data_IF_398467249106
#
_entry.id   IF_398467249106
#
_cell.length_a   1.000
_cell.length_b   1.000
_cell.length_c   1.000
_cell.angle_alpha   90.00
_cell.angle_beta   90.00
_cell.angle_gamma   90.00
#
_symmetry.space_group_name_H-M   'P 1'
#
loop_
_entity.id
_entity.type
_entity.pdbx_description
1 polymer ?
#
# COMPACT_ATOMS: atom_id res chain seq x y z
N UNK A 1 37.51 -17.53 -65.54
CA UNK A 1 37.39 -16.52 -64.40
C UNK A 1 36.70 -17.72 -63.02
N UNK A 2 37.68 -18.07 -62.13
CA UNK A 2 37.26 -18.57 -60.78
C UNK A 2 36.45 -17.57 -60.13
N UNK A 3 35.32 -17.45 -59.51
CA UNK A 3 34.65 -17.31 -58.24
C UNK A 3 34.37 -17.99 -57.17
N UNK A 4 35.24 -18.48 -56.09
CA UNK A 4 34.70 -18.70 -55.19
C UNK A 4 33.89 -17.62 -54.36
N UNK A 5 32.64 -18.26 -53.84
CA UNK A 5 31.46 -17.97 -52.83
C UNK A 5 31.50 -18.96 -51.59
N UNK A 6 32.26 -18.33 -50.90
CA UNK A 6 32.53 -18.37 -49.22
C UNK A 6 31.31 -18.54 -48.48
N UNK A 7 31.45 -19.69 -47.72
CA UNK A 7 29.71 -19.57 -46.89
C UNK A 7 29.98 -18.28 -46.12
N UNK A 8 29.11 -17.84 -45.57
CA UNK A 8 28.96 -17.49 -44.11
C UNK A 8 27.48 -17.80 -43.54
N UNK A 9 27.10 -19.18 -42.58
CA UNK A 9 26.26 -19.33 -41.99
C UNK A 9 26.35 -18.19 -40.57
N UNK A 10 25.12 -18.10 -40.78
CA UNK A 10 24.78 -17.22 -39.52
C UNK A 10 24.16 -18.16 -38.19
N UNK A 11 25.17 -18.75 -37.46
CA UNK A 11 24.55 -19.44 -36.43
C UNK A 11 24.38 -18.11 -35.58
N UNK A 12 22.82 -18.23 -35.30
CA UNK A 12 22.02 -17.64 -34.23
C UNK A 12 21.93 -18.45 -32.74
N UNK A 13 23.23 -17.66 -32.17
CA UNK A 13 23.15 -18.54 -30.66
C UNK A 13 22.33 -17.52 -29.91
N UNK A 14 21.27 -18.32 -29.68
CA UNK A 14 20.07 -18.16 -28.79
C UNK A 14 20.84 -17.82 -27.48
N UNK A 15 21.02 -16.74 -26.98
CA UNK A 15 21.40 -16.80 -25.52
C UNK A 15 20.02 -16.74 -24.45
N UNK A 16 20.39 -18.07 -24.28
CA UNK A 16 18.98 -18.39 -22.87
C UNK A 16 19.76 -17.87 -21.83
N UNK A 17 19.56 -16.89 -21.34
CA UNK A 17 19.71 -16.53 -19.71
C UNK A 17 19.01 -17.83 -19.05
N UNK A 18 19.62 -18.26 -18.52
CA UNK A 18 19.45 -19.42 -17.35
C UNK A 18 19.53 -18.74 -16.25
N UNK A 19 18.39 -18.21 -15.06
CA UNK A 19 18.13 -17.70 -14.72
C UNK A 19 18.96 -19.10 -13.68
N UNK A 20 19.63 -18.71 -13.07
CA UNK A 20 20.92 -19.69 -11.88
C UNK A 20 19.49 -20.23 -10.53
N UNK A 21 19.01 -21.25 -10.39
CA UNK A 21 17.94 -21.54 -9.31
C UNK A 21 18.57 -21.28 -8.24
N UNK A 22 18.77 -20.41 -7.42
CA UNK A 22 19.03 -20.76 -6.29
C UNK A 22 18.60 -21.87 -5.69
N UNK A 23 20.01 -22.66 -5.21
CA UNK A 23 20.28 -23.89 -4.58
C UNK A 23 19.08 -23.85 -3.24
N UNK A 24 18.05 -24.74 -3.18
CA UNK A 24 17.11 -24.80 -2.02
C UNK A 24 16.08 -24.49 -2.12
N UNK A 25 15.15 -23.47 -3.51
CA UNK A 25 14.52 -22.94 -3.76
C UNK A 25 13.82 -23.78 -4.87
N UNK A 26 12.54 -24.16 -4.52
CA UNK A 26 11.63 -24.59 -5.60
C UNK A 26 10.70 -23.30 -6.24
N UNK A 27 10.69 -23.59 -7.46
CA UNK A 27 10.04 -22.10 -8.14
C UNK A 27 9.09 -23.09 -9.06
N UNK A 28 7.10 -22.67 -8.51
CA UNK A 28 6.18 -22.74 -9.71
C UNK A 28 5.89 -21.70 -10.50
N UNK A 29 6.39 -21.28 -11.16
CA UNK A 29 6.14 -20.18 -12.53
C UNK A 29 4.77 -20.61 -13.33
N UNK A 30 4.14 -18.76 -13.40
CA UNK A 30 3.34 -19.20 -14.12
C UNK A 30 2.22 -19.82 -13.93
N UNK A 31 1.73 -19.78 -12.51
CA UNK A 31 0.70 -20.26 -11.99
C UNK A 31 -0.74 -19.14 -12.10
N UNK A 32 -1.28 -19.66 -13.22
CA UNK A 32 -2.76 -19.31 -13.65
C UNK A 32 -3.85 -19.13 -12.16
N UNK A 33 -3.69 -17.96 -11.82
CA UNK A 33 -5.10 -17.59 -10.52
C UNK A 33 -6.08 -17.46 -11.03
N UNK A 34 -6.36 -16.89 -12.25
CA UNK A 34 -7.80 -16.41 -12.75
C UNK A 34 -7.79 -17.44 -14.06
N UNK A 35 -8.81 -18.50 -13.79
CA UNK A 35 -9.09 -19.58 -15.09
C UNK A 35 -9.65 -19.00 -16.45
N UNK A 36 -9.52 -19.19 -17.47
CA UNK A 36 -10.44 -18.47 -18.67
C UNK A 36 -10.03 -16.67 -18.23
N UNK A 37 -8.91 -16.15 -17.78
CA UNK A 37 -8.66 -15.15 -17.03
C UNK A 37 -7.80 -13.91 -18.60
N UNK A 38 -7.13 -12.84 -18.17
CA UNK A 38 -6.27 -12.51 -18.91
C UNK A 38 -5.24 -13.04 -18.78
N UNK A 39 -4.09 -13.07 -19.64
CA UNK A 39 -2.78 -13.76 -19.78
C UNK A 39 -1.89 -13.35 -18.38
N UNK A 40 -2.08 -12.00 -18.21
CA UNK A 40 -1.54 -11.72 -16.78
C UNK A 40 -2.24 -11.67 -15.55
N UNK A 41 -3.07 -12.77 -15.33
CA UNK A 41 -3.56 -13.10 -13.88
C UNK A 41 -3.11 -14.49 -13.66
N UNK A 42 -1.34 -14.76 -13.69
CA UNK A 42 -0.67 -15.52 -13.17
C UNK A 42 0.24 -14.89 -12.31
N UNK A 43 1.19 -15.93 -11.52
CA UNK A 43 1.67 -15.63 -10.62
C UNK A 43 2.92 -16.53 -10.46
N UNK A 44 4.26 -16.56 -9.79
CA UNK A 44 5.24 -16.99 -9.52
C UNK A 44 5.19 -17.39 -8.07
N UNK A 45 5.52 -18.60 -7.87
CA UNK A 45 5.68 -18.81 -6.21
C UNK A 45 6.74 -19.85 -5.72
N UNK A 46 7.67 -19.27 -4.94
CA UNK A 46 8.59 -19.87 -4.57
C UNK A 46 9.18 -20.10 -3.31
N UNK A 47 9.41 -21.40 -2.84
CA UNK A 47 8.79 -22.20 -1.67
C UNK A 47 10.92 -23.13 -1.33
N UNK A 48 10.79 -23.27 -0.26
CA UNK A 48 12.13 -23.54 0.39
C UNK A 48 11.58 -25.07 0.36
N UNK A 49 13.02 -25.93 -0.56
CA UNK A 49 13.13 -27.31 -0.78
C UNK A 49 12.09 -28.14 0.33
N UNK A 50 12.25 -27.71 1.72
CA UNK A 50 12.31 -28.31 3.06
C UNK A 50 11.02 -27.44 3.66
N UNK A 51 10.08 -28.21 4.47
CA UNK A 51 10.05 -26.89 5.73
C UNK A 51 9.02 -27.80 6.77
N UNK A 52 9.80 -27.44 7.83
CA UNK A 52 9.04 -28.31 9.12
C UNK A 52 7.66 -27.93 9.49
N UNK A 53 6.53 -27.08 8.67
CA UNK A 53 5.10 -27.36 8.86
C UNK A 53 4.86 -25.88 7.99
N UNK A 54 3.19 -25.62 8.02
CA UNK A 54 2.96 -24.46 7.33
C UNK A 54 3.71 -23.59 7.03
N UNK A 55 3.57 -22.39 5.76
CA UNK A 55 5.06 -21.48 5.94
C UNK A 55 3.54 -20.30 5.88
N UNK A 56 4.37 -19.24 6.38
CA UNK A 56 3.95 -18.16 6.08
C UNK A 56 4.48 -17.45 4.71
N UNK A 57 3.70 -16.83 4.32
CA UNK A 57 3.42 -16.08 2.82
C UNK A 57 3.81 -14.85 2.81
N UNK A 58 4.90 -14.22 1.60
CA UNK A 58 5.32 -13.21 1.52
C UNK A 58 4.39 -12.56 -0.02
N UNK A 59 4.08 -11.88 -0.10
CA UNK A 59 3.18 -11.57 -1.89
C UNK A 59 4.09 -9.98 -2.40
N UNK A 60 4.45 -10.58 -3.36
CA UNK A 60 5.02 -9.31 -4.04
C UNK A 60 4.59 -8.54 -4.84
N UNK A 61 4.10 -7.29 -4.73
CA UNK A 61 2.99 -6.84 -5.68
C UNK A 61 4.22 -5.70 -6.54
N UNK A 62 4.21 -5.75 -8.06
CA UNK A 62 4.81 -4.89 -8.95
C UNK A 62 4.64 -3.57 -8.72
N UNK A 63 5.46 -2.40 -8.77
CA UNK A 63 5.90 -0.74 -8.91
C UNK A 63 5.34 -0.84 -10.63
N UNK A 64 5.25 -0.14 -11.15
CA UNK A 64 5.33 0.46 -12.81
C UNK A 64 4.15 1.59 -13.17
N UNK A 65 3.71 2.20 -12.31
CA UNK A 65 1.99 3.54 -12.99
C UNK A 65 1.09 2.77 -13.22
N UNK A 66 1.08 1.09 -12.46
CA UNK A 66 -0.12 0.17 -13.16
C UNK A 66 0.01 -0.13 -14.72
N UNK A 67 0.71 0.69 -15.32
CA UNK A 67 1.13 0.83 -16.89
C UNK A 67 1.95 -0.11 -17.38
N UNK A 68 3.07 -0.54 -16.73
CA UNK A 68 4.42 -1.44 -17.06
C UNK A 68 4.61 -2.24 -15.79
N UNK A 69 5.39 -3.49 -16.11
CA UNK A 69 6.13 -4.49 -15.08
C UNK A 69 5.64 -5.64 -15.20
N UNK A 70 5.76 -6.68 -13.97
CA UNK A 70 5.72 -7.76 -14.24
C UNK A 70 6.27 -8.47 -12.81
N UNK A 71 5.36 -9.72 -12.44
CA UNK A 71 6.22 -10.33 -11.51
C UNK A 71 7.38 -10.66 -10.94
N UNK A 72 8.13 -10.41 -12.33
CA UNK A 72 9.93 -11.11 -12.49
C UNK A 72 10.46 -9.72 -11.21
N UNK A 73 11.58 -10.20 -11.42
CA UNK A 73 12.85 -9.33 -10.32
C UNK A 73 11.73 -9.16 -9.32
N UNK A 74 11.16 -10.08 -8.36
CA UNK A 74 10.37 -10.04 -6.86
C UNK A 74 11.79 -9.69 -5.79
N UNK A 75 11.39 -8.40 -5.09
CA UNK A 75 12.55 -8.30 -4.13
C UNK A 75 12.28 -9.23 -2.52
N UNK A 76 11.47 -9.80 -2.33
CA UNK A 76 11.33 -10.93 -1.20
C UNK A 76 12.65 -12.07 -1.46
N UNK A 77 12.17 -12.26 -2.97
CA UNK A 77 12.93 -13.42 -3.33
C UNK A 77 14.17 -12.72 -3.62
N UNK A 78 15.02 -11.99 -3.86
CA UNK A 78 15.93 -11.41 -3.81
C UNK A 78 16.92 -11.10 -2.46
N UNK A 79 16.05 -10.82 -1.97
CA UNK A 79 16.64 -10.61 -0.36
C UNK A 79 16.31 -11.96 0.54
N UNK A 80 16.24 -13.22 -0.16
CA UNK A 80 16.56 -14.32 0.88
C UNK A 80 15.30 -14.51 1.77
N UNK A 81 13.97 -13.92 1.37
CA UNK A 81 13.26 -14.45 2.28
C UNK A 81 12.87 -15.65 2.35
N UNK A 82 12.96 -17.05 1.47
CA UNK A 82 12.51 -18.19 1.45
C UNK A 82 13.50 -19.12 2.00
N UNK A 83 14.42 -18.52 2.55
CA UNK A 83 15.77 -19.07 3.25
C UNK A 83 15.62 -18.88 4.56
N UNK A 84 14.93 -17.48 4.30
CA UNK A 84 14.21 -17.29 6.27
C UNK A 84 13.18 -18.33 6.79
N UNK A 85 12.57 -19.22 5.62
CA UNK A 85 11.60 -19.88 6.13
C UNK A 85 9.90 -19.25 5.72
N UNK A 86 9.97 -18.25 4.68
CA UNK A 86 9.18 -17.83 4.23
C UNK A 86 8.61 -18.58 2.34
N UNK A 87 7.18 -18.64 2.12
CA UNK A 87 7.09 -18.74 1.35
C UNK A 87 6.80 -17.76 0.67
N UNK A 88 7.53 -17.54 -1.42
CA UNK A 88 7.11 -16.08 -1.77
C UNK A 88 6.32 -15.97 -2.73
N UNK A 89 5.28 -15.37 -3.17
CA UNK A 89 4.87 -15.10 -4.42
C UNK A 89 5.13 -14.05 -4.79
N UNK A 90 5.02 -13.73 -6.11
CA UNK A 90 4.96 -12.62 -6.95
C UNK A 90 4.27 -12.59 -7.80
N UNK A 91 3.06 -11.42 -8.04
CA UNK A 91 1.80 -11.52 -9.11
C UNK A 91 1.57 -10.52 -9.99
N UNK A 92 1.38 -10.99 -11.02
CA UNK A 92 0.80 -9.99 -11.85
C UNK A 92 -0.45 -9.31 -11.76
N UNK A 93 -0.41 -7.96 -12.54
CA UNK A 93 -2.45 -8.04 -12.34
C UNK A 93 -2.51 -7.23 -13.43
N UNK A 94 -3.45 -6.96 -13.87
CA UNK A 94 -3.78 -6.31 -15.39
C UNK A 94 -3.43 -4.77 -15.55
N UNK A 95 -2.93 -4.01 -16.82
CA UNK A 95 -2.51 -3.10 -16.48
C UNK A 95 -3.52 -2.14 -16.67
N UNK A 96 -3.11 -0.47 -16.65
CA UNK A 96 -4.58 0.37 -17.09
C UNK A 96 -5.15 0.42 -18.33
N UNK A 97 -3.65 0.37 -19.29
CA UNK A 97 -3.91 0.14 -20.78
C UNK A 97 -4.33 -1.69 -21.35
N UNK A 98 -5.43 -1.95 -20.18
CA UNK A 98 -5.57 -3.11 -20.75
C UNK A 98 -7.14 -3.09 -20.12
N UNK A 99 -7.65 -2.76 -18.35
CA UNK A 99 -8.61 -2.69 -18.32
C UNK A 99 -8.15 -1.45 -16.73
N UNK A 100 -9.35 -0.19 -17.02
CA UNK A 100 -9.32 0.59 -15.83
C UNK A 100 -9.58 -0.12 -14.68
N UNK A 101 -9.37 0.61 -13.17
CA UNK A 101 -9.45 0.38 -12.17
C UNK A 101 -11.25 0.14 -11.64
N UNK A 102 -11.91 -0.85 -11.18
CA UNK A 102 -10.89 -1.78 -10.62
C UNK A 102 -10.36 -3.05 -10.75
N UNK A 103 -10.74 -2.57 -11.94
CA UNK A 103 -9.06 -4.74 -12.67
C UNK A 103 -8.47 -4.77 -11.80
N UNK A 104 -7.11 -4.15 -11.29
CA UNK A 104 -5.78 -4.09 -11.04
C UNK A 104 -6.06 -4.67 -9.38
N UNK A 105 -6.72 -4.37 -8.31
CA UNK A 105 -7.39 -4.81 -6.93
C UNK A 105 -7.71 -5.67 -7.15
N UNK A 106 -8.84 -6.03 -8.20
CA UNK A 106 -9.34 -7.53 -7.67
C UNK A 106 -8.43 -8.24 -8.62
N UNK A 107 -7.87 -8.12 -9.09
CA UNK A 107 -6.63 -9.43 -9.87
C UNK A 107 -5.79 -9.45 -8.75
N UNK A 108 -5.15 -8.30 -7.88
CA UNK A 108 -4.79 -9.04 -6.65
C UNK A 108 -5.48 -9.79 -5.59
N UNK A 109 -6.72 -9.25 -5.28
CA UNK A 109 -7.48 -9.66 -4.36
C UNK A 109 -7.45 -11.59 -4.85
N UNK A 110 -8.15 -11.88 -5.97
CA UNK A 110 -8.10 -12.90 -6.92
C UNK A 110 -6.40 -13.93 -6.47
N UNK A 111 -5.68 -13.18 -6.46
CA UNK A 111 -4.39 -14.01 -6.64
C UNK A 111 -4.63 -14.47 -5.08
N UNK A 112 -5.09 -13.77 -4.08
CA UNK A 112 -5.16 -13.81 -2.69
C UNK A 112 -5.43 -15.20 -2.34
N UNK A 113 -7.10 -14.87 -2.87
CA UNK A 113 -7.68 -16.17 -2.61
C UNK A 113 -7.28 -17.35 -3.17
N UNK A 114 -6.80 -17.60 -4.43
CA UNK A 114 -6.25 -18.37 -4.83
C UNK A 114 -5.05 -19.07 -4.27
N UNK A 115 -4.20 -17.95 -3.73
CA UNK A 115 -3.01 -19.16 -2.64
C UNK A 115 -3.84 -19.54 -1.14
N UNK A 116 -4.67 -19.33 -1.28
CA UNK A 116 -5.46 -19.03 0.34
C UNK A 116 -6.11 -21.01 -0.32
N UNK A 117 -7.09 -20.75 -1.86
CA UNK A 117 -7.38 -21.57 -1.80
C UNK A 117 -6.63 -23.14 -2.01
N UNK A 118 -5.42 -23.09 -2.36
CA UNK A 118 -4.14 -24.31 -3.20
C UNK A 118 -3.74 -24.05 -1.52
N UNK A 119 -3.30 -23.80 -0.96
CA UNK A 119 -2.84 -23.47 0.62
C UNK A 119 -1.88 -24.71 1.46
N UNK A 120 -3.13 -25.83 0.81
CA UNK A 120 -2.54 -27.34 1.35
C UNK A 120 -1.85 -27.87 0.22
N UNK A 121 -2.03 -27.48 -0.97
CA UNK A 121 -0.71 -27.87 -1.85
C UNK A 121 0.56 -27.44 -2.08
N UNK A 122 0.69 -26.05 -1.47
CA UNK A 122 2.06 -25.42 -1.36
C UNK A 122 2.64 -25.04 0.10
N UNK A 123 1.71 -26.23 0.83
CA UNK A 123 2.29 -26.32 2.20
C UNK A 123 2.06 -24.38 3.11
N UNK A 124 1.20 -24.20 2.96
CA UNK A 124 0.95 -22.18 2.90
C UNK A 124 -0.03 -22.32 4.34
N UNK A 125 0.21 -21.35 5.31
CA UNK A 125 -0.14 -21.10 6.57
C UNK A 125 -1.27 -20.24 6.01
N UNK A 126 -2.06 -20.11 5.54
CA UNK A 126 -3.25 -19.03 5.41
C UNK A 126 -3.95 -18.31 6.01
N UNK A 127 -3.47 -18.34 7.58
CA UNK A 127 -3.53 -17.52 8.51
C UNK A 127 -1.75 -16.36 8.92
N UNK A 128 -1.40 -16.53 7.46
CA UNK A 128 0.01 -15.56 8.04
C UNK A 128 0.58 -15.04 6.14
N UNK A 129 -0.30 -14.50 5.83
CA UNK A 129 -0.10 -14.08 4.36
C UNK A 129 0.34 -11.96 4.56
N UNK A 130 1.56 -11.72 4.65
CA UNK A 130 1.65 -10.66 4.30
C UNK A 130 1.85 -9.73 2.46
N UNK A 131 1.49 -8.76 2.50
CA UNK A 131 1.92 -8.08 1.00
C UNK A 131 2.84 -7.22 1.23
N UNK A 132 3.63 -6.69 0.24
CA UNK A 132 4.35 -6.00 -0.02
C UNK A 132 4.78 -5.36 -1.35
N UNK A 133 4.82 -3.79 -1.48
CA UNK A 133 4.62 -3.66 -3.11
C UNK A 133 5.34 -2.10 -2.91
N UNK A 134 5.99 -1.82 -3.96
CA UNK A 134 6.62 -0.39 -4.25
C UNK A 134 5.58 0.30 -5.33
N UNK A 135 5.82 1.71 -4.88
CA UNK A 135 4.73 2.93 -6.01
C UNK A 135 3.64 2.20 -6.56
N UNK A 136 3.29 2.16 -7.76
CA UNK A 136 1.94 1.42 -7.98
C UNK A 136 1.33 0.45 -7.49
N UNK A 137 2.37 -0.70 -6.87
CA UNK A 137 2.56 -1.76 -6.17
C UNK A 137 2.42 -1.82 -4.88
N UNK A 138 2.98 -0.67 -4.27
CA UNK A 138 3.23 -0.06 -2.79
C UNK A 138 1.31 0.26 -2.83
N UNK A 139 0.67 1.43 -3.69
CA UNK A 139 -0.35 1.57 -3.69
C UNK A 139 -1.43 0.09 -3.57
N UNK A 140 -1.46 -0.72 -4.20
CA UNK A 140 -2.17 -1.73 -4.07
C UNK A 140 -2.21 -2.63 -3.40
N UNK A 141 -0.96 -2.71 -2.52
CA UNK A 141 -0.78 -3.49 -1.21
C UNK A 141 -1.43 -3.15 0.10
N UNK A 142 -1.14 -1.06 -0.19
CA UNK A 142 -2.23 -0.21 0.43
C UNK A 142 -3.44 -0.46 0.71
N UNK A 143 -3.90 -0.86 -0.21
CA UNK A 143 -5.31 -1.07 -0.67
C UNK A 143 -5.89 -2.20 -0.43
N UNK A 144 -5.28 -3.31 -0.36
CA UNK A 144 -5.52 -4.91 0.28
C UNK A 144 -5.63 -4.75 1.34
N UNK A 145 -4.57 -4.06 2.38
CA UNK A 145 -4.61 -3.99 3.94
C UNK A 145 -5.80 -3.52 4.36
N UNK A 146 -6.02 -1.92 3.57
CA UNK A 146 -7.48 -1.06 4.24
C UNK A 146 -8.90 -1.21 3.43
N UNK A 147 -9.03 -2.57 2.22
CA UNK A 147 -10.17 -3.22 1.90
C UNK A 147 -10.82 -4.44 1.92
N UNK A 148 -9.87 -5.12 3.14
CA UNK A 148 -10.47 -6.42 3.28
C UNK A 148 -11.46 -7.15 3.56
N UNK A 149 -12.24 -5.97 4.18
CA UNK A 149 -14.10 -6.32 4.07
C UNK A 149 -14.75 -5.65 2.78
N UNK A 150 -13.98 -5.25 1.74
CA UNK A 150 -15.06 -5.04 0.81
C UNK A 150 -15.03 -5.48 -0.36
N UNK A 151 -16.03 -6.25 0.04
CA UNK A 151 -16.65 -7.35 -0.98
C UNK A 151 -16.71 -7.07 -2.74
N UNK A 152 -16.71 -5.77 -3.08
CA UNK A 152 -17.15 -5.25 -4.11
C UNK A 152 -15.71 -5.24 -5.10
N UNK A 153 -15.05 -6.05 -4.27
CA UNK A 153 -13.22 -5.75 -5.07
C UNK A 153 -13.12 -7.67 -5.22
N UNK A 154 -14.08 -8.01 -4.61
CA UNK A 154 -14.10 -9.64 -4.41
C UNK A 154 -15.14 -10.22 -5.67
N UNK A 155 -14.28 -10.39 -7.18
CA UNK A 155 -15.01 -10.90 -7.86
C UNK A 155 -13.93 -12.05 -8.47
N UNK A 156 -14.57 -12.84 -9.06
CA UNK A 156 -14.17 -14.20 -9.92
C UNK A 156 -14.61 -15.49 -8.86
N UNK A 157 -13.25 -16.30 -9.20
CA UNK A 157 -13.42 -17.42 -8.53
C UNK A 157 -12.75 -17.54 -6.83
N UNK A 158 -12.88 -18.61 -6.30
CA UNK A 158 -12.32 -18.80 -4.71
C UNK A 158 -13.32 -17.73 -3.79
N UNK A 159 -14.50 -17.00 -3.94
CA UNK A 159 -14.72 -16.37 -3.14
C UNK A 159 -15.28 -16.84 -1.94
N UNK A 160 -14.91 -17.88 -1.72
CA UNK A 160 -15.32 -18.97 -0.50
C UNK A 160 -14.64 -18.28 0.73
N UNK A 161 -13.22 -18.22 -0.42
CA UNK A 161 -11.98 -17.80 0.26
C UNK A 161 -11.68 -16.20 0.84
N UNK A 162 -10.77 -16.07 1.98
CA UNK A 162 -10.65 -14.56 2.25
C UNK A 162 -9.67 -13.66 1.77
N UNK A 163 -10.11 -12.75 0.90
CA UNK A 163 -8.64 -11.47 0.04
C UNK A 163 -7.61 -11.00 1.68
N UNK A 164 -8.33 -10.87 3.09
CA UNK A 164 -7.81 -10.06 4.29
C UNK A 164 -6.44 -10.53 3.69
N UNK A 165 -5.24 -9.42 4.58
CA UNK A 165 -3.99 -9.97 4.68
C UNK A 165 -3.69 -9.89 6.63
N UNK A 166 -2.36 -10.01 6.82
CA UNK A 166 -2.03 -10.34 8.26
C UNK A 166 -0.92 -9.05 8.47
N UNK A 167 -0.02 -8.39 7.24
CA UNK A 167 1.01 -7.45 7.43
C UNK A 167 0.99 -6.60 6.26
N UNK A 168 1.05 -5.42 6.39
CA UNK A 168 1.24 -4.82 4.78
C UNK A 168 2.91 -3.72 5.09
N UNK A 169 3.72 -4.04 3.90
CA UNK A 169 4.76 -3.52 3.69
C UNK A 169 4.84 -2.58 2.39
N UNK A 170 4.33 -1.05 2.47
CA UNK A 170 4.20 -0.24 1.78
C UNK A 170 5.71 0.47 1.23
N UNK A 171 6.06 0.38 0.15
CA UNK A 171 7.37 1.25 -0.58
C UNK A 171 6.73 2.52 -1.51
N UNK A 172 6.74 3.50 -0.78
CA UNK A 172 6.09 5.04 -1.11
C UNK A 172 4.86 4.85 -2.41
N UNK A 173 4.55 4.40 -1.92
CA UNK A 173 2.85 4.13 -2.66
C UNK A 173 2.05 5.30 -2.83
N UNK A 174 1.20 5.95 -3.88
CA UNK A 174 0.50 6.78 -3.82
C UNK A 174 -0.64 6.51 -2.85
N UNK A 175 -1.61 7.11 -2.71
CA UNK A 175 -2.80 6.74 -1.39
C UNK A 175 -4.04 7.77 -1.23
N UNK A 176 -3.66 9.03 -1.52
CA UNK A 176 -4.73 10.06 -2.19
C UNK A 176 -4.91 10.89 -3.34
N UNK A 177 -5.31 10.21 -4.29
CA UNK A 177 -5.03 10.86 -5.74
C UNK A 177 -5.34 12.57 -5.68
N UNK A 178 -6.13 12.73 -5.07
CA UNK A 178 -6.89 14.58 -5.55
C UNK A 178 -5.57 14.85 -4.91
N UNK A 179 -5.00 14.62 -3.65
CA UNK A 179 -4.05 15.46 -2.55
C UNK A 179 -2.56 15.50 -3.83
N UNK A 180 -2.36 14.17 -4.50
CA UNK A 180 -1.39 13.91 -5.07
C UNK A 180 -1.18 14.97 -6.26
N UNK A 181 -2.16 15.08 -6.99
CA UNK A 181 -2.54 15.68 -7.93
C UNK A 181 -2.14 17.14 -8.14
N UNK A 182 -2.70 17.27 -6.99
CA UNK A 182 -2.30 18.88 -7.06
C UNK A 182 -1.62 19.49 -5.96
N UNK A 183 -0.63 18.55 -5.44
CA UNK A 183 0.63 18.88 -4.81
C UNK A 183 1.61 19.53 -5.48
N UNK A 184 2.23 20.67 -5.13
CA UNK A 184 3.43 21.21 -5.84
C UNK A 184 4.46 20.91 -6.55
N UNK A 185 4.78 20.88 -7.80
CA UNK A 185 6.28 20.23 -7.75
C UNK A 185 5.71 18.88 -8.61
N UNK A 186 4.13 18.45 -9.03
CA UNK A 186 3.94 17.08 -9.10
C UNK A 186 2.62 17.52 -10.53
N UNK A 187 2.75 18.30 -11.00
CA UNK A 187 1.47 19.21 -11.58
C UNK A 187 1.25 17.83 -13.30
N UNK A 188 2.25 17.10 -13.56
CA UNK A 188 2.18 16.42 -14.67
C UNK A 188 1.44 15.48 -13.77
N UNK A 189 0.98 14.97 -12.88
CA UNK A 189 0.22 14.16 -12.57
C UNK A 189 -1.10 14.35 -12.73
N UNK A 190 -1.57 16.13 -13.01
CA UNK A 190 -3.14 16.25 -12.89
C UNK A 190 -3.50 16.15 -14.46
N UNK A 191 -2.62 15.49 -15.15
CA UNK A 191 -3.24 15.47 -16.68
C UNK A 191 -3.99 14.11 -17.56
N UNK A 192 -4.25 14.05 -17.80
CA UNK A 192 -5.29 12.78 -18.42
C UNK A 192 -4.47 11.74 -19.28
N UNK A 193 -3.17 12.19 -19.50
CA UNK A 193 -2.39 11.04 -19.50
C UNK A 193 -1.29 10.63 -18.56
N UNK A 194 -1.70 10.69 -17.07
CA UNK A 194 -1.02 10.29 -16.12
C UNK A 194 -1.53 9.03 -15.86
N UNK A 195 -0.31 8.60 -15.23
CA UNK A 195 -1.00 7.48 -14.83
C UNK A 195 -1.92 6.71 -14.23
N UNK A 196 -2.42 8.00 -13.13
CA UNK A 196 -3.21 7.63 -12.03
C UNK A 196 -4.70 8.31 -13.02
N UNK A 197 -5.00 9.22 -14.02
CA UNK A 197 -5.72 9.31 -14.98
C UNK A 197 -6.01 8.08 -15.52
N UNK A 198 -5.31 7.48 -16.48
CA UNK A 198 -4.98 5.92 -17.11
C UNK A 198 -5.66 5.25 -16.14
N UNK A 199 -5.25 4.78 -14.80
CA UNK A 199 -5.84 4.41 -14.10
C UNK A 199 -7.51 4.05 -13.82
N UNK A 200 -8.35 5.01 -13.43
CA UNK A 200 -9.53 5.59 -12.85
C UNK A 200 -10.20 6.06 -14.07
N UNK A 201 -9.45 6.04 -15.75
CA UNK A 201 -9.78 5.96 -16.93
C UNK A 201 -10.82 7.74 -16.97
N UNK A 202 -10.20 8.72 -16.81
CA UNK A 202 -10.41 10.32 -17.14
C UNK A 202 -9.78 10.87 -15.89
N UNK A 203 -9.32 12.12 -15.78
CA UNK A 203 -8.72 13.19 -14.92
C UNK A 203 -9.05 13.04 -13.82
N UNK A 204 -7.81 12.90 -12.79
CA UNK A 204 -8.42 12.97 -11.07
C UNK A 204 -9.37 13.76 -11.03
N UNK A 205 -8.86 15.10 -10.82
CA UNK A 205 -9.64 16.12 -10.62
C UNK A 205 -11.50 16.48 -11.01
N UNK A 206 -11.35 15.50 -12.33
CA UNK A 206 -12.40 15.82 -12.79
C UNK A 206 -13.64 14.35 -12.85
N UNK A 207 -13.07 13.66 -11.94
CA UNK A 207 -13.80 12.30 -11.39
C UNK A 207 -13.04 11.28 -10.16
N UNK A 208 -13.66 12.58 -9.13
CA UNK A 208 -12.85 12.18 -7.48
C UNK A 208 -13.83 11.18 -7.11
N UNK A 209 -14.92 10.91 -7.52
CA UNK A 209 -16.01 9.78 -6.99
C UNK A 209 -14.76 8.59 -7.32
N UNK A 210 -14.60 8.38 -8.73
CA UNK A 210 -13.20 7.62 -9.09
C UNK A 210 -11.90 7.43 -8.25
N UNK A 211 -11.16 8.79 -8.29
CA UNK A 211 -10.18 8.92 -7.13
C UNK A 211 -10.86 8.75 -5.93
N UNK A 212 -11.36 8.30 -5.23
CA UNK A 212 -12.10 8.23 -4.38
C UNK A 212 -12.25 6.39 -3.84
N UNK A 213 -12.53 5.62 -5.13
CA UNK A 213 -12.61 4.21 -4.82
C UNK A 213 -11.37 3.79 -5.47
N UNK A 214 -10.44 4.45 -5.69
CA UNK A 214 -8.70 3.87 -6.06
C UNK A 214 -7.91 3.71 -4.66
N UNK A 215 -8.39 5.16 -3.80
CA UNK A 215 -7.30 5.42 -2.85
C UNK A 215 -7.66 4.23 -1.51
N UNK A 216 -6.81 3.75 -1.22
CA UNK A 216 -6.70 3.05 0.15
C UNK A 216 -6.88 4.05 1.48
N UNK A 217 -7.05 5.52 1.39
CA UNK A 217 -6.97 5.67 3.11
C UNK A 217 -8.43 5.88 3.25
N UNK A 218 -9.51 6.11 1.55
CA UNK A 218 -10.93 5.65 1.78
C UNK A 218 -11.60 4.78 2.69
N UNK A 219 -10.87 3.04 2.79
CA UNK A 219 -11.35 2.22 3.32
C UNK A 219 -10.71 2.00 4.88
N UNK A 220 -10.27 3.03 5.23
CA UNK A 220 -8.95 2.47 6.62
C UNK A 220 -9.65 2.36 7.68
N UNK A 221 -9.98 1.02 8.45
CA UNK A 221 -10.62 0.35 9.38
C UNK A 221 -10.13 0.45 10.73
N UNK A 222 -10.29 0.30 11.92
CA UNK A 222 -9.62 -0.31 13.06
C UNK A 222 -9.18 -1.59 13.19
N UNK A 223 -9.71 -2.41 11.93
CA UNK A 223 -9.56 -3.98 12.02
C UNK A 223 -8.41 -4.15 10.89
N UNK A 224 -7.88 -3.24 10.40
CA UNK A 224 -6.85 -3.05 9.23
C UNK A 224 -5.52 -3.68 9.76
N UNK A 225 -4.91 -4.70 9.39
CA UNK A 225 -3.39 -5.18 9.54
C UNK A 225 -2.27 -4.43 9.64
N UNK A 226 -1.11 -4.61 10.47
CA UNK A 226 -0.06 -3.67 10.68
C UNK A 226 0.63 -3.39 9.44
N UNK A 227 0.99 -1.78 9.15
CA UNK A 227 1.86 -1.34 8.33
C UNK A 227 3.11 -1.40 8.64
N UNK A 228 4.30 -1.30 7.50
CA UNK A 228 5.11 -0.13 7.11
C UNK A 228 5.27 0.16 5.91
N UNK A 229 5.78 1.80 6.38
CA UNK A 229 5.55 2.58 5.18
C UNK A 229 6.69 3.34 5.16
N UNK A 230 7.49 2.83 4.11
CA UNK A 230 8.79 3.70 3.78
C UNK A 230 9.08 4.42 2.57
N UNK A 231 9.09 5.51 2.72
CA UNK A 231 9.44 6.91 1.49
C UNK A 231 10.97 7.56 1.48
N UNK A 232 11.44 7.54 0.17
CA UNK A 232 12.44 8.43 0.28
C UNK A 232 11.88 10.32 0.20
N UNK A 233 12.40 10.93 1.34
CA UNK A 233 12.47 12.46 1.26
C UNK A 233 12.78 13.25 -0.04
N UNK A 234 12.92 12.63 -1.21
CA UNK A 234 13.45 13.51 -2.46
C UNK A 234 12.99 12.67 -3.48
N UNK A 235 11.99 11.89 -3.24
CA UNK A 235 11.31 11.29 -4.31
C UNK A 235 10.37 12.32 -5.33
N UNK A 236 11.08 12.10 -6.43
CA UNK A 236 10.60 13.45 -7.31
C UNK A 236 9.42 12.69 -8.48
N UNK A 237 8.70 11.45 -8.10
CA UNK A 237 7.70 10.96 -8.60
C UNK A 237 6.24 10.73 -7.63
N UNK A 238 6.42 10.30 -6.47
CA UNK A 238 4.86 10.13 -5.47
C UNK A 238 5.66 10.98 -4.18
N UNK A 239 5.11 12.35 -4.23
CA UNK A 239 5.10 12.92 -3.23
C UNK A 239 5.22 12.46 -1.60
N UNK A 240 6.56 12.51 -1.01
CA UNK A 240 6.34 11.93 0.67
C UNK A 240 4.95 12.11 1.56
N UNK A 241 4.34 13.25 1.00
CA UNK A 241 2.94 13.45 1.54
C UNK A 241 1.73 12.63 1.63
N UNK A 242 2.01 11.40 0.61
CA UNK A 242 1.09 10.07 0.51
C UNK A 242 1.32 9.56 1.02
N UNK A 243 2.67 9.03 1.64
CA UNK A 243 2.84 8.07 3.31
C UNK A 243 2.48 8.78 4.61
N UNK A 244 2.62 10.05 4.49
CA UNK A 244 2.48 10.85 5.66
C UNK A 244 0.50 10.50 6.22
N UNK A 245 -0.73 10.88 4.72
CA UNK A 245 -1.43 11.13 4.70
C UNK A 245 -2.17 9.51 5.08
N UNK A 246 -1.63 8.47 4.69
CA UNK A 246 -1.95 7.01 5.14
C UNK A 246 -1.41 6.89 6.31
N UNK A 247 -0.68 7.14 6.72
CA UNK A 247 0.16 6.79 8.14
C UNK A 247 -0.67 7.38 8.97
N UNK A 248 -0.60 8.55 8.81
CA UNK A 248 -2.10 9.22 9.48
C UNK A 248 -3.38 8.82 9.48
N UNK A 249 -3.83 8.50 8.95
CA UNK A 249 -5.36 8.12 8.51
C UNK A 249 -5.36 6.71 9.44
N UNK A 250 -4.28 5.76 9.14
CA UNK A 250 -4.28 4.53 10.02
C UNK A 250 -4.18 4.65 11.24
N UNK A 251 -3.28 5.43 11.71
CA UNK A 251 -2.92 6.00 13.62
C UNK A 251 -4.32 6.66 13.60
N UNK A 252 -4.93 7.41 13.27
CA UNK A 252 -6.53 8.03 13.71
C UNK A 252 -7.15 6.90 13.76
N UNK A 253 -7.51 5.78 13.17
CA UNK A 253 -7.95 4.14 13.31
C UNK A 253 -7.60 3.58 14.37
N UNK A 254 -6.56 3.96 15.21
CA UNK A 254 -5.80 3.19 15.91
C UNK A 254 -5.24 1.99 15.44
N UNK A 255 -4.97 2.04 14.02
CA UNK A 255 -3.99 0.77 13.52
C UNK A 255 -2.49 0.86 13.55
N UNK A 256 -2.20 -0.32 13.89
CA UNK A 256 -0.76 -0.44 13.77
C UNK A 256 -0.28 -0.26 13.02
N UNK A 257 0.31 1.38 12.88
CA UNK A 257 1.70 1.55 11.68
C UNK A 257 2.66 2.20 12.27
N UNK A 258 4.10 1.97 11.23
CA UNK A 258 4.99 2.75 11.22
C UNK A 258 5.24 3.39 10.16
N UNK A 259 5.93 4.59 9.85
CA UNK A 259 6.45 5.39 8.80
C UNK A 259 8.04 5.52 9.15
N UNK A 260 8.74 5.30 7.92
CA UNK A 260 9.93 5.17 7.83
C UNK A 260 10.39 6.50 6.61
N UNK A 261 10.99 7.29 7.37
CA UNK A 261 11.72 8.02 5.88
C UNK A 261 13.04 8.18 5.22
N UNK A 262 13.56 7.93 4.38
CA UNK A 262 14.90 7.07 3.84
C UNK A 262 15.65 8.99 3.13
N UNK A 263 16.14 9.57 4.62
CA UNK A 263 16.54 10.63 4.17
C UNK A 263 17.05 11.08 2.88
N UNK A 264 17.31 11.97 1.94
CA UNK A 264 18.12 11.97 0.64
C UNK A 264 17.65 10.90 -0.42
N UNK A 265 17.02 9.69 -0.05
CA UNK A 265 16.50 9.23 -1.70
C UNK A 265 15.12 9.25 -1.95
N UNK A 266 14.97 8.83 -3.38
CA UNK A 266 14.31 9.34 -4.63
C UNK A 266 13.25 8.31 -4.45
N UNK A 267 12.71 7.83 -5.32
CA UNK A 267 11.86 7.03 -6.19
C UNK A 267 12.16 5.71 -6.29
N UNK A 268 12.84 4.61 -5.19
CA UNK A 268 13.08 3.43 -5.03
C UNK A 268 14.97 4.15 -4.94
N UNK A 269 15.85 2.81 -5.35
CA UNK A 269 17.13 2.97 -5.93
C UNK A 269 18.04 2.07 -4.11
N UNK A 270 19.01 2.92 -4.31
CA UNK A 270 20.36 2.33 -3.35
C UNK A 270 19.24 1.66 -1.87
N UNK A 271 19.26 3.35 -1.04
CA UNK A 271 18.67 3.76 0.00
C UNK A 271 17.86 2.88 0.13
N UNK A 272 16.80 1.96 0.05
CA UNK A 272 15.88 0.74 0.03
C UNK A 272 16.61 -0.32 -0.32
N UNK A 273 17.48 -0.67 -0.43
CA UNK A 273 18.47 -2.05 -0.78
C UNK A 273 19.67 -1.45 0.81
N UNK A 274 19.81 -0.77 1.71
CA UNK A 274 20.36 -0.84 2.41
C UNK A 274 19.80 -1.74 3.80
N UNK A 275 21.11 -2.06 4.21
CA UNK A 275 21.01 -3.21 5.11
C UNK A 275 20.35 -2.65 6.63
N UNK A 276 20.12 -1.67 7.06
CA UNK A 276 18.89 -0.92 7.99
C UNK A 276 17.63 -1.56 7.51
N UNK A 277 16.87 -0.65 6.27
CA UNK A 277 15.90 -1.27 5.91
C UNK A 277 15.71 -2.75 5.54
N UNK A 278 16.32 -3.20 5.22
CA UNK A 278 15.91 -4.80 5.13
C UNK A 278 15.85 -5.80 6.36
N UNK A 279 16.66 -4.94 7.53
CA UNK A 279 16.35 -5.43 8.78
C UNK A 279 15.52 -4.96 9.27
N UNK A 280 15.04 -3.55 8.69
CA UNK A 280 13.28 -3.24 9.05
C UNK A 280 12.16 -4.00 8.71
N UNK A 281 12.40 -4.21 7.76
CA UNK A 281 11.20 -4.48 6.88
C UNK A 281 11.59 -6.41 7.49
N UNK A 282 12.11 -6.95 7.33
CA UNK A 282 12.15 -8.65 7.81
C UNK A 282 11.88 -8.63 9.16
N UNK A 283 12.36 -7.65 10.22
CA UNK A 283 11.61 -7.46 11.47
C UNK A 283 10.49 -7.27 11.72
N UNK A 284 9.98 -6.48 10.46
CA UNK A 284 8.30 -6.15 11.03
C UNK A 284 7.75 -7.43 10.24
N UNK A 285 8.11 -8.42 9.05
CA UNK A 285 7.22 -9.77 8.53
C UNK A 285 7.47 -10.32 9.81
N UNK A 286 8.60 -10.53 10.36
CA UNK A 286 9.16 -11.65 11.21
C UNK A 286 8.11 -12.04 12.42
N UNK A 287 7.78 -10.40 12.92
CA UNK A 287 7.16 -10.12 13.96
C UNK A 287 5.68 -10.57 13.62
N UNK A 288 5.45 -9.74 13.02
CA UNK A 288 3.50 -10.38 12.28
C UNK A 288 3.48 -11.42 11.75
N UNK A 289 3.98 -12.26 11.10
CA UNK A 289 3.94 -13.56 10.58
C UNK A 289 4.54 -14.96 11.17
N UNK A 290 5.22 -14.85 12.27
CA UNK A 290 6.29 -15.65 12.86
C UNK A 290 6.14 -15.72 14.20
N UNK A 291 5.16 -14.57 14.72
CA UNK A 291 4.82 -14.63 16.37
C UNK A 291 5.79 -14.38 17.10
N UNK A 292 7.34 -13.63 16.22
CA UNK A 292 8.36 -13.90 17.05
C UNK A 292 8.53 -11.84 17.99
N UNK A 293 7.09 -12.05 18.67
CA UNK A 293 6.94 -10.10 19.13
C UNK A 293 7.31 -10.70 20.49
N UNK A 294 7.56 -12.07 21.03
CA UNK A 294 8.74 -11.99 22.11
C UNK A 294 9.73 -11.31 22.34
N UNK A 295 10.44 -11.11 21.02
CA UNK A 295 12.38 -10.86 20.63
C UNK A 295 12.21 -9.59 20.14
N UNK A 296 10.72 -8.48 20.29
CA UNK A 296 10.96 -7.58 19.51
C UNK A 296 10.72 -5.88 20.29
N UNK A 297 11.60 -5.95 21.36
CA UNK A 297 12.15 -5.02 22.16
C UNK A 297 13.17 -4.22 21.68
N UNK A 298 13.89 -5.06 20.69
CA UNK A 298 15.43 -4.57 20.05
C UNK A 298 14.91 -3.95 18.96
N UNK A 299 13.93 -3.48 18.13
CA UNK A 299 14.00 -2.82 17.02
C UNK A 299 13.19 -1.68 16.91
N UNK A 300 13.12 -0.91 17.53
CA UNK A 300 12.61 0.09 18.31
C UNK A 300 13.55 1.03 18.84
N UNK A 301 14.69 1.21 18.06
CA UNK A 301 15.79 2.09 18.98
C UNK A 301 16.18 3.07 17.63
N UNK A 302 15.88 4.47 17.98
CA UNK A 302 16.49 5.35 17.25
C UNK A 302 15.96 5.47 15.82
N UNK A 303 14.67 6.08 15.63
CA UNK A 303 14.95 7.42 14.22
C UNK A 303 15.27 8.31 14.81
N UNK A 304 16.11 9.16 15.17
CA UNK A 304 16.58 10.32 15.48
C UNK A 304 16.10 11.51 14.27
N UNK A 305 14.65 12.22 14.60
CA UNK A 305 14.92 13.47 13.34
C UNK A 305 16.42 14.40 13.84
N UNK A 306 16.70 14.98 13.20
CA UNK A 306 18.13 15.21 12.80
C UNK A 306 18.02 16.50 14.24
N UNK A 307 19.03 16.38 14.75
CA UNK A 307 19.40 17.68 15.60
C UNK A 307 19.90 18.72 15.41
N UNK A 308 20.19 19.03 14.00
CA UNK A 308 20.34 20.45 13.96
C UNK A 308 19.18 21.66 13.33
N UNK A 309 17.86 21.00 13.54
CA UNK A 309 16.89 21.63 13.80
C UNK A 309 16.00 21.60 15.04
N UNK A 310 17.12 21.52 16.09
CA UNK A 310 16.80 22.40 17.69
C UNK A 310 17.41 23.20 18.04
N UNK A 311 18.15 23.63 17.48
CA UNK A 311 19.51 24.95 18.01
C UNK A 311 18.72 26.07 17.43
N UNK A 312 17.64 26.71 17.44
CA UNK A 312 16.97 27.77 17.03
C UNK A 312 16.23 28.26 17.91
N UNK A 313 16.96 29.05 18.90
CA UNK A 313 15.73 29.27 20.15
C UNK A 313 14.79 30.77 19.69
N UNK A 314 13.71 30.34 19.83
CA UNK A 314 12.61 31.15 19.38
C UNK A 314 12.36 31.87 21.09
N UNK A 315 12.81 31.86 21.81
CA UNK A 315 12.34 32.45 23.14
C UNK A 315 12.71 33.53 23.42
N UNK A 316 12.87 34.89 22.47
CA UNK A 316 13.02 35.94 23.21
C UNK A 316 11.80 36.81 22.45
N UNK A 317 10.52 37.10 23.35
CA UNK A 317 9.88 37.92 22.77
C UNK A 317 8.19 38.07 22.40
N UNK A 318 7.85 37.24 22.81
CA UNK A 318 6.11 38.17 23.12
C UNK A 318 5.23 36.47 23.60
N UNK A 319 3.87 36.85 24.53
CA UNK A 319 3.40 36.42 25.29
C UNK A 319 2.65 35.09 24.19
N UNK A 320 2.65 33.88 25.03
CA UNK A 320 1.47 32.87 24.77
C UNK A 320 -0.04 33.18 24.90
N UNK A 321 -1.01 32.66 24.06
CA UNK A 321 -1.75 31.72 24.97
C UNK A 321 -1.98 30.27 24.44
N UNK A 322 -2.27 29.44 25.31
CA UNK A 322 -2.06 28.01 24.57
C UNK A 322 -2.98 27.62 23.84
N UNK A 323 -2.49 26.74 23.00
CA UNK A 323 -2.58 25.58 21.60
C UNK A 323 -3.31 24.35 21.78
N UNK A 324 -4.45 24.09 21.60
CA UNK A 324 -5.30 23.04 21.87
C UNK A 324 -5.06 22.15 20.55
N UNK A 325 -5.29 20.73 20.87
CA UNK A 325 -5.17 20.01 19.76
C UNK A 325 -6.33 20.58 18.33
N UNK A 326 -5.77 20.36 17.13
CA UNK A 326 -6.96 20.52 15.74
C UNK A 326 -7.57 19.73 15.28
N UNK A 327 -8.61 18.77 15.89
CA UNK A 327 -9.09 18.31 14.49
C UNK A 327 -9.58 19.17 13.28
N UNK A 328 -10.34 18.05 12.09
CA UNK A 328 -11.16 18.71 11.16
C UNK A 328 -12.00 20.39 11.55
N UNK A 329 -11.30 21.24 11.36
CA UNK A 329 -12.07 22.48 11.85
C UNK A 329 -13.80 22.70 11.47
N UNK A 330 -14.63 22.88 12.06
CA UNK A 330 -15.94 22.97 11.97
C UNK A 330 -16.59 23.51 10.34
N UNK A 331 -15.62 25.11 10.38
CA UNK A 331 -15.58 25.82 9.47
C UNK A 331 -15.33 25.07 8.05
N UNK A 332 -14.68 23.86 8.30
CA UNK A 332 -14.45 22.79 6.82
C UNK A 332 -15.33 21.82 6.88
N UNK A 333 -15.97 21.51 7.23
CA UNK A 333 -17.34 20.24 7.56
C UNK A 333 -18.37 21.34 6.82
N UNK A 334 -18.92 22.16 7.54
CA UNK A 334 -20.25 23.02 7.04
C UNK A 334 -20.09 23.81 5.39
N UNK A 335 -18.58 23.58 5.31
CA UNK A 335 -18.14 24.12 3.91
C UNK A 335 -18.57 22.74 3.13
N UNK A 336 -18.39 21.71 3.19
CA UNK A 336 -18.36 21.09 2.52
C UNK A 336 -19.93 19.72 2.41
N UNK A 337 -20.48 19.67 3.89
CA UNK A 337 -21.61 19.53 4.16
C UNK A 337 -22.75 19.92 4.64
N UNK A 338 -22.83 21.43 4.74
CA UNK A 338 -24.15 22.15 5.07
C UNK A 338 -24.66 22.78 3.71
N UNK A 339 -25.24 21.98 2.94
CA UNK A 339 -25.77 22.22 1.23
C UNK A 339 -27.11 23.03 1.62
N UNK A 340 -27.85 23.41 2.83
CA UNK A 340 -29.14 23.76 3.00
C UNK A 340 -28.75 25.29 3.40
N UNK A 341 -27.23 25.43 3.74
CA UNK A 341 -26.42 26.84 3.94
C UNK A 341 -27.19 26.92 5.57
N UNK A 342 -27.96 26.10 6.77
CA UNK A 342 -28.62 26.22 7.87
C UNK A 342 -27.34 26.44 9.18
N UNK A 343 -26.64 25.75 8.97
CA UNK A 343 -25.18 26.18 9.62
C UNK A 343 -25.20 24.92 10.80
N UNK A 344 -25.78 23.81 10.31
CA UNK A 344 -26.13 22.46 10.82
C UNK A 344 -25.70 21.45 9.86
N UNK A 345 -25.37 20.26 10.23
CA UNK A 345 -25.28 19.36 9.06
C UNK A 345 -25.68 18.18 9.46
N UNK A 346 -27.11 17.82 8.57
CA UNK A 346 -27.65 16.58 8.82
C UNK A 346 -27.28 15.02 8.16
N UNK A 347 -27.91 14.37 8.33
CA UNK A 347 -27.65 12.94 8.07
C UNK A 347 -27.65 12.75 6.43
N UNK A 348 -28.18 13.52 6.18
CA UNK A 348 -28.46 13.35 4.56
C UNK A 348 -27.10 14.22 3.88
N UNK A 349 -27.18 15.19 3.95
CA UNK A 349 -26.22 15.72 4.09
C UNK A 349 -24.24 15.45 4.24
N UNK A 350 -24.51 14.79 5.30
CA UNK A 350 -23.00 14.44 6.19
C UNK A 350 -21.76 13.25 4.74
N UNK A 351 -20.96 14.26 3.87
CA UNK A 351 -20.20 13.29 3.50
C UNK A 351 -19.56 12.15 4.21
N UNK A 352 -19.38 12.02 5.46
CA UNK A 352 -18.67 11.35 6.02
C UNK A 352 -19.33 10.02 6.26
N UNK A 353 -18.61 9.03 6.57
CA UNK A 353 -19.12 7.82 7.41
C UNK A 353 -20.38 7.90 8.24
N UNK A 354 -21.49 6.90 8.15
CA UNK A 354 -22.72 6.85 9.12
C UNK A 354 -22.25 7.02 10.18
N UNK A 355 -21.41 5.36 10.96
CA UNK A 355 -21.05 5.69 11.98
C UNK A 355 -19.97 6.59 12.74
N UNK A 356 -19.37 8.07 11.78
CA UNK A 356 -18.69 8.81 12.26
C UNK A 356 -19.77 9.83 12.81
N UNK A 357 -21.10 10.31 11.92
CA UNK A 357 -22.35 10.85 12.30
C UNK A 357 -22.79 10.54 13.39
N UNK A 358 -23.09 9.48 13.50
CA UNK A 358 -23.86 8.75 15.01
C UNK A 358 -22.81 9.13 16.34
N UNK A 359 -21.75 9.00 16.00
CA UNK A 359 -20.94 9.32 16.66
C UNK A 359 -20.51 10.67 17.24
N UNK A 360 -20.77 11.76 16.51
CA UNK A 360 -20.81 13.35 16.45
C UNK A 360 -22.31 13.80 16.54
N UNK A 361 -23.04 12.83 16.60
CA UNK A 361 -24.74 13.50 16.85
C UNK A 361 -24.98 12.81 18.07
N UNK A 362 -24.43 13.69 19.36
CA UNK A 362 -24.46 12.94 20.65
C UNK A 362 -25.72 13.26 21.58
N UNK A 363 -26.83 14.01 21.01
CA UNK A 363 -28.58 14.36 21.24
C UNK A 363 -28.85 12.79 20.45
N UNK A 364 -28.68 12.81 19.41
CA UNK A 364 -29.14 11.93 18.66
C UNK A 364 -30.46 12.09 18.17
N UNK A 365 -30.33 13.64 17.53
CA UNK A 365 -31.50 14.88 16.63
C UNK A 365 -31.68 14.57 15.44
N UNK A 366 -30.30 13.59 14.55
CA UNK A 366 -30.27 13.75 13.16
C UNK A 366 -29.67 14.62 12.87
N UNK A 367 -28.72 15.67 13.86
CA UNK A 367 -27.98 17.21 12.91
C UNK A 367 -27.19 17.52 13.80
N UNK A 368 -25.93 17.21 12.93
CA UNK A 368 -24.06 17.82 13.52
C UNK A 368 -24.58 19.43 14.01
N UNK A 369 -24.41 20.02 15.07
CA UNK A 369 -23.79 21.36 15.59
C UNK A 369 -22.72 21.60 15.57
N UNK A 370 -21.96 22.77 15.93
CA UNK A 370 -21.03 23.87 15.89
C UNK A 370 -20.46 22.77 17.38
N UNK A 371 -21.12 22.77 18.52
CA UNK A 371 -21.09 23.09 19.43
C UNK A 371 -20.70 21.19 19.80
N UNK A 372 -21.39 20.36 19.33
CA UNK A 372 -21.20 18.60 19.65
C UNK A 372 -19.91 18.57 18.59
N UNK A 373 -19.67 19.07 17.84
CA UNK A 373 -18.46 18.94 17.59
C UNK A 373 -16.97 19.22 18.12
N UNK A 374 -17.14 20.35 18.39
CA UNK A 374 -16.59 20.92 19.65
C UNK A 374 -16.58 20.41 21.01
N UNK A 375 -17.52 19.85 21.46
CA UNK A 375 -17.41 18.52 22.55
C UNK A 375 -16.81 17.33 22.57
N UNK A 376 -17.07 17.26 20.77
CA UNK A 376 -16.19 15.46 20.74
C UNK A 376 -14.60 16.14 20.22
N UNK A 377 -14.26 17.16 19.74
CA UNK A 377 -12.72 17.18 19.70
C UNK A 377 -11.88 17.81 21.15
N UNK A 378 -12.80 18.40 22.37
CA UNK A 378 -12.73 18.35 23.30
C UNK A 378 -12.41 16.99 24.80
N UNK A 379 -13.07 16.11 23.98
CA UNK A 379 -13.57 14.93 24.42
C UNK A 379 -12.53 14.05 24.23
N UNK A 380 -11.49 13.76 23.77
CA UNK A 380 -10.32 13.04 23.17
C UNK A 380 -9.52 12.67 24.74
N UNK A 381 -9.06 11.77 25.22
CA UNK A 381 -8.65 11.71 26.43
C UNK A 381 -6.72 12.13 25.71
N UNK A 382 -6.16 12.69 26.81
CA UNK A 382 -5.52 13.46 27.04
C UNK A 382 -4.18 12.12 27.91
N UNK A 383 -3.28 11.14 26.83
CA UNK A 383 -2.32 10.44 27.85
C UNK A 383 -0.94 11.10 27.44
N UNK A 384 -0.27 10.88 28.76
CA UNK A 384 0.87 11.70 29.06
C UNK A 384 1.64 11.18 27.27
#
# INVERSE_FOLDING_TARGET
>A
MKCLLLSIAVALCWITASIAQTAGVKAHRDLVYVEGGHERNKLDLYLPETAEGPLPLLIWVHGGGWQNGSKDGCPPLRGGYVERGYAVASINYRLSGHAVFPAQIEDCKAAIRWLRAHAKEYNLDVKRFGVWGSSAGGHLVALIGTSGDVREFDVGANLDQSSRVQAVCDYYGPTEFTVFVSTPGYESHATDASPEAKLIGGAVMQNKDKAARVNPITYVSKDDPPFLIVHGDKDPTVPINQSQLLFDALKQSEVSAHFHTIHGAGHGGPGFAGKDIDRMVSGFFDARLKNTLDKIEALVTESTADPAMMNRDPRKGRSQPGGARRGIPWEVITRRDDKDNDGKVSKAEFSGPPLLFQRLDKNGDGLLTRDEHEAFIQAAPVRP
#
